data_IF_536641669137
#
_entry.id   IF_536641669137
#
_cell.length_a   1.000
_cell.length_b   1.000
_cell.length_c   1.000
_cell.angle_alpha   90.00
_cell.angle_beta   90.00
_cell.angle_gamma   90.00
#
_symmetry.space_group_name_H-M   'P 1'
#
loop_
_entity.id
_entity.type
_entity.pdbx_description
1 polymer ?
#
# COMPACT_ATOMS: atom_id res chain seq x y z
N UNK A 1 38.35 33.19 33.23
CA UNK A 1 37.81 32.28 33.24
C UNK A 1 37.04 31.62 32.85
N UNK A 2 35.85 32.05 32.85
CA UNK A 2 34.57 31.81 31.53
C UNK A 2 34.73 31.62 30.28
N UNK A 3 35.66 33.40 29.70
CA UNK A 3 36.09 32.99 27.93
C UNK A 3 37.27 32.39 27.80
N UNK A 4 37.93 31.87 28.28
CA UNK A 4 38.39 30.73 28.16
C UNK A 4 38.15 29.40 28.14
N UNK A 5 36.85 29.01 28.78
CA UNK A 5 36.37 27.71 28.50
C UNK A 5 35.00 27.79 27.17
N UNK A 6 34.73 29.12 26.89
CA UNK A 6 34.06 28.99 25.75
C UNK A 6 35.03 29.03 24.58
N UNK A 7 36.13 29.68 24.17
CA UNK A 7 36.94 29.55 23.87
C UNK A 7 37.65 28.12 23.40
N UNK A 8 37.69 27.35 24.42
CA UNK A 8 38.02 26.13 24.69
C UNK A 8 36.84 25.48 23.86
N UNK A 9 35.93 25.14 24.32
CA UNK A 9 34.82 24.72 23.86
C UNK A 9 34.58 25.16 22.40
N UNK A 10 34.56 26.45 21.90
CA UNK A 10 34.16 26.57 20.16
C UNK A 10 35.56 25.74 19.45
N UNK A 11 36.75 25.91 19.98
CA UNK A 11 37.70 25.02 19.24
C UNK A 11 38.05 23.77 19.12
N UNK A 12 37.51 22.84 20.29
CA UNK A 12 37.23 21.12 20.35
C UNK A 12 35.84 21.15 19.08
N UNK A 13 34.72 22.21 18.98
CA UNK A 13 33.45 21.81 18.04
C UNK A 13 34.12 22.10 16.58
N UNK A 14 35.38 22.74 16.52
CA UNK A 14 35.41 23.20 15.13
C UNK A 14 36.43 21.98 15.00
N UNK A 15 37.34 21.66 15.52
CA UNK A 15 38.29 20.03 15.20
C UNK A 15 37.52 19.17 15.56
N UNK A 16 36.31 18.73 16.47
CA UNK A 16 35.30 17.68 15.78
C UNK A 16 34.52 17.90 14.28
N UNK A 17 34.48 18.98 13.99
CA UNK A 17 33.31 19.15 12.34
C UNK A 17 34.98 18.60 11.57
N UNK A 18 35.86 19.09 11.51
CA UNK A 18 37.00 18.79 10.89
C UNK A 18 37.72 17.51 10.78
N UNK A 19 37.14 16.28 11.72
CA UNK A 19 37.44 14.87 11.65
C UNK A 19 36.55 13.80 10.71
N UNK A 20 37.37 13.49 9.76
CA UNK A 20 36.81 12.66 9.01
C UNK A 20 35.80 11.20 9.54
N UNK A 21 35.67 11.32 11.09
CA UNK A 21 35.10 10.35 11.60
C UNK A 21 33.60 10.64 12.29
N UNK A 22 33.49 12.25 12.04
CA UNK A 22 32.31 12.77 11.81
C UNK A 22 31.25 12.47 10.58
N UNK A 23 32.13 13.45 9.60
CA UNK A 23 31.46 12.69 8.39
C UNK A 23 30.87 11.41 8.31
N UNK A 24 31.77 10.39 8.80
CA UNK A 24 31.27 8.79 9.08
C UNK A 24 30.23 8.52 10.01
N UNK A 25 30.11 9.15 10.73
CA UNK A 25 29.30 9.29 11.72
C UNK A 25 28.12 9.89 11.45
N UNK A 26 27.88 11.13 10.38
CA UNK A 26 26.71 11.49 9.87
C UNK A 26 25.88 10.29 9.05
N UNK A 27 27.13 9.91 7.91
CA UNK A 27 26.50 9.04 7.24
C UNK A 27 25.97 7.98 7.83
N UNK A 28 26.43 7.18 8.80
CA UNK A 28 25.99 5.71 9.67
C UNK A 28 24.42 6.41 10.49
N UNK A 29 24.41 7.70 10.77
CA UNK A 29 22.92 8.28 11.10
C UNK A 29 21.90 8.53 10.03
N UNK A 30 22.70 9.01 9.05
CA UNK A 30 21.74 9.32 7.91
C UNK A 30 20.94 7.68 7.41
N UNK A 31 22.14 6.47 7.00
CA UNK A 31 22.17 5.44 6.39
C UNK A 31 20.87 4.77 7.48
N UNK A 32 21.07 5.14 8.94
CA UNK A 32 20.15 4.42 9.58
C UNK A 32 18.37 5.41 9.81
N UNK A 33 18.43 6.14 9.48
CA UNK A 33 17.02 7.57 9.71
C UNK A 33 16.28 7.24 8.00
N UNK A 34 17.13 6.85 7.00
CA UNK A 34 16.67 6.63 5.57
C UNK A 34 15.51 5.55 5.74
N UNK A 35 15.82 4.51 5.85
CA UNK A 35 14.72 3.42 6.03
C UNK A 35 13.05 3.86 6.78
N UNK A 36 13.53 4.87 8.07
CA UNK A 36 12.37 5.34 8.70
C UNK A 36 11.69 6.50 8.08
N UNK A 37 12.21 7.40 7.41
CA UNK A 37 11.98 8.58 6.26
C UNK A 37 10.84 7.87 4.96
N UNK A 38 11.35 6.58 4.72
CA UNK A 38 10.64 5.82 3.67
C UNK A 38 9.55 5.31 3.99
N UNK A 39 9.41 4.60 5.29
CA UNK A 39 8.29 4.30 6.02
C UNK A 39 7.04 5.54 6.35
N UNK A 40 7.67 6.36 7.03
CA UNK A 40 6.87 7.65 7.67
C UNK A 40 5.84 8.01 6.23
N UNK A 41 6.24 7.92 4.49
CA UNK A 41 6.22 8.54 3.50
C UNK A 41 4.96 7.90 3.25
N UNK A 42 4.37 6.90 4.46
CA UNK A 42 2.91 5.76 3.99
C UNK A 42 3.10 4.93 3.18
N UNK A 43 4.69 4.29 2.49
CA UNK A 43 4.71 3.05 2.20
C UNK A 43 4.54 1.73 3.04
N UNK A 44 3.50 1.06 3.16
CA UNK A 44 3.05 0.14 3.83
C UNK A 44 3.31 -1.35 3.32
N UNK A 45 4.59 -2.26 4.36
CA UNK A 45 4.79 -3.01 3.48
C UNK A 45 3.43 -4.28 3.45
N UNK A 46 3.91 -4.49 1.71
CA UNK A 46 3.01 -5.50 1.14
C UNK A 46 2.84 -6.87 2.56
N UNK A 47 1.85 -7.01 3.29
CA UNK A 47 1.45 -8.06 4.00
C UNK A 47 0.45 -8.38 3.27
N UNK A 48 1.02 -10.16 2.40
CA UNK A 48 -0.62 -10.78 2.06
C UNK A 48 -1.26 -11.86 3.03
N UNK A 49 -2.70 -11.88 2.71
CA UNK A 49 -3.84 -12.05 3.91
C UNK A 49 -3.11 -13.49 3.31
N UNK A 50 -2.97 -14.88 4.36
CA UNK A 50 -3.05 -15.93 4.51
C UNK A 50 -3.86 -16.78 2.99
N UNK A 51 -3.92 -17.82 2.63
CA UNK A 51 -4.86 -17.95 1.69
C UNK A 51 -6.06 -18.65 2.49
N UNK A 52 -5.89 -19.48 3.63
CA UNK A 52 -7.24 -20.19 4.39
C UNK A 52 -8.02 -18.79 5.32
N UNK A 53 -7.45 -17.87 5.30
CA UNK A 53 -8.31 -16.25 5.68
C UNK A 53 -9.00 -15.62 4.68
N UNK A 54 -8.65 -15.77 3.55
CA UNK A 54 -9.58 -15.46 2.32
C UNK A 54 -9.80 -15.94 1.62
N UNK A 55 -9.90 -17.56 1.51
CA UNK A 55 -11.28 -18.61 1.82
C UNK A 55 -11.97 -18.37 2.51
N UNK A 56 -12.51 -17.91 3.85
CA UNK A 56 -13.22 -17.85 4.92
C UNK A 56 -13.39 -16.64 4.52
N UNK A 57 -12.85 -15.70 4.04
CA UNK A 57 -14.01 -14.76 4.00
C UNK A 57 -14.66 -14.43 2.16
N UNK A 58 -14.44 -15.37 1.03
CA UNK A 58 -14.81 -15.26 -0.15
C UNK A 58 -16.09 -16.06 0.49
N UNK A 59 -16.00 -17.19 1.53
CA UNK A 59 -17.44 -17.89 1.98
C UNK A 59 -18.09 -17.32 2.66
N UNK A 60 -17.78 -16.50 4.09
CA UNK A 60 -18.73 -15.67 4.26
C UNK A 60 -19.04 -14.57 3.29
N UNK A 61 -18.68 -14.11 2.39
CA UNK A 61 -19.08 -13.42 1.84
C UNK A 61 -20.36 -13.46 0.87
N UNK A 62 -20.79 -15.23 0.91
CA UNK A 62 -21.40 -15.82 -0.51
C UNK A 62 -21.54 -15.03 -1.59
N UNK A 63 -20.84 -14.73 -2.29
CA UNK A 63 -20.30 -14.34 -3.60
C UNK A 63 -21.26 -15.07 -4.47
N UNK A 64 -22.31 -14.71 -5.39
CA UNK A 64 -23.25 -15.19 -6.61
C UNK A 64 -22.42 -14.75 -7.43
N UNK A 65 -22.54 -15.82 -8.32
CA UNK A 65 -22.60 -14.84 -9.79
C UNK A 65 -23.29 -14.05 -10.60
N UNK A 66 -22.26 -12.79 -10.90
CA UNK A 66 -23.26 -11.71 -11.60
C UNK A 66 -23.01 -10.22 -10.41
N UNK A 67 -22.57 -10.66 -9.07
CA UNK A 67 -22.57 -9.62 -8.13
C UNK A 67 -21.67 -9.05 -8.40
N UNK A 68 -20.83 -7.69 -7.99
CA UNK A 68 -19.80 -6.80 -8.31
C UNK A 68 -19.06 -6.96 -7.10
N UNK A 69 -17.63 -7.21 -7.00
CA UNK A 69 -16.40 -6.99 -5.58
C UNK A 69 -15.61 -6.33 -5.86
N UNK A 70 -15.57 -5.56 -5.26
CA UNK A 70 -14.43 -4.41 -5.11
C UNK A 70 -13.33 -4.55 -3.88
N UNK A 71 -12.03 -4.72 -4.38
CA UNK A 71 -11.15 -4.62 -3.26
C UNK A 71 -10.10 -3.58 -3.29
N UNK A 72 -10.03 -2.89 -2.33
CA UNK A 72 -9.55 -2.19 -1.87
C UNK A 72 -8.10 -1.91 -1.17
N UNK A 73 -6.88 -1.68 -2.14
CA UNK A 73 -6.14 -2.41 -1.78
C UNK A 73 -5.66 -3.99 -1.91
N UNK A 74 -6.04 -4.13 -3.25
CA UNK A 74 -5.82 -5.85 -3.71
C UNK A 74 -4.16 -6.83 -4.07
N UNK A 75 -3.37 -5.62 -3.78
CA UNK A 75 -1.79 -5.97 -3.48
C UNK A 75 -1.38 -6.69 -4.97
N UNK A 76 -1.27 -8.27 -4.92
CA UNK A 76 -1.08 -8.79 -6.19
C UNK A 76 -2.34 -9.76 -6.90
N UNK A 77 -3.63 -8.84 -6.63
CA UNK A 77 -4.77 -9.79 -6.58
C UNK A 77 -5.81 -10.63 -6.39
N UNK A 78 -4.70 -11.62 -5.52
CA UNK A 78 -5.50 -12.92 -5.15
C UNK A 78 -6.68 -13.07 -5.11
N UNK A 79 -7.11 -11.82 -4.63
CA UNK A 79 -8.75 -11.82 -3.63
C UNK A 79 -9.53 -11.55 -5.16
N UNK A 80 -9.02 -10.73 -5.84
CA UNK A 80 -9.95 -10.35 -6.86
C UNK A 80 -10.20 -11.46 -7.96
N UNK A 81 -8.85 -11.99 -8.27
CA UNK A 81 -9.38 -13.42 -9.17
C UNK A 81 -9.50 -14.39 -8.51
N UNK A 82 -9.91 -14.61 -7.14
CA UNK A 82 -10.60 -15.34 -6.89
C UNK A 82 -12.54 -15.35 -6.78
N UNK A 83 -12.52 -14.16 -6.23
CA UNK A 83 -13.99 -13.46 -6.77
C UNK A 83 -14.48 -13.83 -8.12
N UNK A 84 -13.54 -13.44 -8.90
CA UNK A 84 -13.83 -13.59 -10.30
C UNK A 84 -13.94 -14.95 -11.13
N UNK A 85 -13.77 -15.80 -10.10
CA UNK A 85 -13.82 -17.43 -10.26
C UNK A 85 -15.22 -17.88 -10.24
N UNK A 86 -15.76 -16.72 -8.91
CA UNK A 86 -17.00 -17.27 -8.36
C UNK A 86 -18.09 -16.28 -9.63
N UNK A 87 -17.95 -16.19 -10.58
CA UNK A 87 -18.46 -15.72 -11.87
C UNK A 87 -18.89 -14.07 -11.67
N UNK A 88 -18.16 -13.99 -10.58
CA UNK A 88 -18.59 -12.04 -9.96
C UNK A 88 -18.02 -11.53 -11.03
N UNK A 89 -18.03 -9.94 -10.61
CA UNK A 89 -17.13 -9.19 -12.04
C UNK A 89 -16.59 -8.06 -10.88
N UNK A 90 -15.30 -8.64 -10.82
CA UNK A 90 -14.33 -8.55 -9.58
C UNK A 90 -13.41 -7.25 -9.81
N UNK A 91 -13.20 -6.39 -9.26
CA UNK A 91 -11.95 -4.63 -9.09
C UNK A 91 -11.68 -4.79 -8.40
N UNK A 92 -10.20 -4.36 -8.18
CA UNK A 92 -9.12 -4.41 -7.27
C UNK A 92 -8.82 -3.32 -7.96
N UNK A 93 -8.52 -2.44 -6.91
CA UNK A 93 -7.62 -0.99 -6.65
C UNK A 93 -6.48 -1.45 -6.13
N UNK A 94 -5.22 -0.72 -6.61
CA UNK A 94 -3.97 -0.88 -6.06
C UNK A 94 -3.07 0.35 -5.91
N UNK A 95 -2.16 0.92 -5.29
CA UNK A 95 -1.82 2.14 -4.81
C UNK A 95 0.04 1.87 -5.00
N UNK A 96 0.37 0.85 -4.68
CA UNK A 96 2.04 0.17 -4.66
C UNK A 96 1.87 0.07 -6.31
N UNK A 97 3.17 0.94 -6.98
CA UNK A 97 3.44 0.28 -8.06
C UNK A 97 3.99 -0.95 -8.30
N UNK A 98 4.77 -1.53 -7.75
CA UNK A 98 5.18 -3.40 -7.23
C UNK A 98 3.77 -3.66 -7.72
N UNK A 99 3.25 -3.68 -7.03
CA UNK A 99 2.10 -4.74 -6.79
C UNK A 99 1.20 -4.82 -7.64
N UNK A 100 0.99 -3.30 -8.08
CA UNK A 100 0.13 -3.33 -9.13
C UNK A 100 0.56 -3.79 -10.46
N UNK A 101 2.05 -3.68 -10.77
CA UNK A 101 2.13 -4.34 -11.81
C UNK A 101 2.03 -6.14 -12.10
N UNK A 102 3.00 -6.35 -10.53
CA UNK A 102 2.29 -7.78 -10.65
C UNK A 102 0.73 -8.20 -10.76
N UNK A 103 -0.04 -7.72 -10.01
CA UNK A 103 -1.32 -7.90 -10.41
C UNK A 103 -1.98 -7.49 -11.84
N UNK A 104 -1.50 -6.62 -12.40
CA UNK A 104 -1.88 -6.61 -13.98
C UNK A 104 -1.07 -7.63 -15.11
N UNK A 105 -0.18 -8.21 -14.30
CA UNK A 105 0.39 -8.84 -15.43
C UNK A 105 -0.23 -10.59 -15.12
N UNK A 106 -0.53 -10.81 -13.96
CA UNK A 106 -1.31 -12.02 -13.89
C UNK A 106 -3.25 -11.38 -13.91
N UNK A 107 -3.51 -10.69 -14.39
CA UNK A 107 -5.17 -10.29 -14.37
C UNK A 107 -5.36 -10.87 -16.21
N UNK A 108 -3.81 -10.81 -16.42
CA UNK A 108 -3.76 -11.49 -18.21
C UNK A 108 -4.28 -12.92 -18.24
N UNK A 109 -4.14 -13.45 -16.96
CA UNK A 109 -4.93 -15.50 -16.96
C UNK A 109 -6.25 -15.21 -16.13
N UNK A 110 -7.11 -13.87 -15.71
CA UNK A 110 -7.95 -13.88 -15.32
C UNK A 110 -9.31 -13.20 -15.97
N UNK A 111 -9.99 -14.01 -16.32
CA UNK A 111 -10.61 -12.97 -17.35
C UNK A 111 -12.21 -13.22 -15.92
N UNK A 112 -13.01 -11.56 -16.34
CA UNK A 112 -13.71 -11.51 -15.51
C UNK A 112 -12.86 -10.58 -14.41
N UNK A 113 -11.82 -10.68 -13.86
CA UNK A 113 -11.13 -9.64 -13.06
C UNK A 113 -10.59 -8.21 -14.01
N UNK A 114 -10.52 -6.84 -13.13
CA UNK A 114 -9.54 -5.83 -13.47
C UNK A 114 -8.86 -5.14 -12.28
N UNK A 115 -7.91 -5.23 -12.62
CA UNK A 115 -7.31 -4.11 -11.68
C UNK A 115 -6.66 -3.09 -12.24
N UNK A 116 -6.91 -1.80 -11.22
CA UNK A 116 -6.71 -0.33 -11.52
C UNK A 116 -5.74 -0.17 -10.51
N UNK A 117 -4.89 1.03 -11.45
CA UNK A 117 -4.51 1.90 -10.26
C UNK A 117 -5.11 2.99 -9.99
N UNK A 118 -4.80 3.10 -8.72
CA UNK A 118 -5.48 4.56 -8.15
C UNK A 118 -5.09 4.38 -6.40
N UNK A 119 -5.31 5.23 -5.72
CA UNK A 119 -5.69 5.98 -4.11
C UNK A 119 -7.39 5.85 -3.89
N UNK A 120 -7.72 4.98 -3.09
CA UNK A 120 -9.07 5.02 -2.35
C UNK A 120 -9.10 6.21 -2.15
N UNK A 121 -8.55 7.16 -1.24
CA UNK A 121 -8.72 8.37 -1.28
C UNK A 121 -9.13 9.78 -1.44
N UNK A 122 -8.52 9.68 -2.98
CA UNK A 122 -8.24 10.71 -4.04
C UNK A 122 -8.90 10.71 -5.23
N UNK A 123 -9.78 9.87 -5.56
CA UNK A 123 -10.49 9.52 -6.21
C UNK A 123 -11.92 10.26 -5.38
N UNK A 124 -12.18 11.72 -5.93
CA UNK A 124 -13.29 12.66 -5.94
C UNK A 124 -14.59 11.69 -6.92
N UNK A 125 -15.05 11.54 -5.93
CA UNK A 125 -16.33 10.59 -5.42
C UNK A 125 -16.05 9.17 -6.61
N UNK A 126 -16.70 7.87 -5.60
CA UNK A 126 -17.55 7.06 -6.26
C UNK A 126 -17.31 7.52 -7.70
N UNK A 127 -17.13 7.58 -8.78
CA UNK A 127 -17.51 7.49 -9.71
C UNK A 127 -18.77 6.59 -9.76
N UNK A 128 -19.93 7.05 -9.18
CA UNK A 128 -21.10 6.47 -9.15
C UNK A 128 -21.50 5.77 -10.38
N UNK A 129 -20.96 5.33 -12.18
CA UNK A 129 -20.57 5.08 -13.43
C UNK A 129 -20.02 3.53 -13.21
N UNK A 130 -19.15 3.43 -12.33
CA UNK A 130 -18.89 2.28 -12.07
C UNK A 130 -19.24 1.18 -11.19
N UNK A 131 -20.01 2.28 -9.83
CA UNK A 131 -20.52 1.75 -9.13
C UNK A 131 -22.31 2.33 -9.39
N UNK A 132 -23.33 1.55 -9.48
CA UNK A 132 -24.28 2.38 -9.71
C UNK A 132 -24.80 3.01 -8.07
N UNK A 133 -25.47 4.17 -8.45
CA UNK A 133 -25.51 5.19 -7.57
C UNK A 133 -26.74 4.95 -6.42
N UNK A 134 -27.31 3.58 -6.93
CA UNK A 134 -28.50 3.20 -6.28
C UNK A 134 -28.02 1.57 -5.77
N UNK A 135 -28.01 0.82 -4.51
CA UNK A 135 -28.16 -0.07 -4.02
C UNK A 135 -29.54 -0.44 -4.20
N UNK A 136 -29.50 -1.16 -6.06
CA UNK A 136 -30.46 -2.17 -6.45
C UNK A 136 -30.81 -2.98 -5.88
N UNK A 137 -32.03 -3.63 -5.58
CA UNK A 137 -31.78 -5.35 -4.77
C UNK A 137 -31.56 -6.38 -5.65
N UNK A 138 -30.03 -6.71 -5.45
CA UNK A 138 -29.28 -7.61 -6.10
C UNK A 138 -28.34 -7.24 -6.05
N UNK A 139 -27.71 -5.93 -6.02
CA UNK A 139 -26.17 -5.66 -6.42
C UNK A 139 -25.44 -5.32 -5.28
N UNK A 140 -24.92 -6.84 -4.52
CA UNK A 140 -23.97 -7.16 -3.76
C UNK A 140 -22.76 -6.37 -4.01
N UNK A 141 -22.42 -5.09 -3.48
CA UNK A 141 -20.95 -4.51 -3.05
C UNK A 141 -19.94 -5.33 -2.23
N UNK A 142 -19.63 -6.36 -2.40
CA UNK A 142 -18.57 -6.81 -1.27
C UNK A 142 -17.04 -5.80 -0.96
N UNK A 143 -17.04 -5.17 -0.20
CA UNK A 143 -16.09 -4.44 0.23
C UNK A 143 -15.12 -4.73 0.91
N UNK A 144 -14.00 -5.71 0.78
CA UNK A 144 -12.74 -5.86 1.50
C UNK A 144 -11.42 -4.93 1.78
N UNK A 145 -12.20 -4.64 2.90
CA UNK A 145 -10.75 -4.10 3.39
C UNK A 145 -9.74 -5.05 4.37
N UNK A 146 -8.91 -4.69 4.12
CA UNK A 146 -8.10 -5.79 5.22
C UNK A 146 -7.32 -5.20 5.97
#
# INVERSE_FOLDING_TARGET
MLEALLIACAFALLQWWSSPWSYVAAGILLLLCLPGVFVMRGAAPFVSTPRSTMQAMLRLAAIRPGERVVDLGCGDGRLVFAAAKEEASATGYEMSVPAYIIAKARSLFHPGARICFGNFWHQNSFTMKDVPAEKKEGDAVLYVKK
#
